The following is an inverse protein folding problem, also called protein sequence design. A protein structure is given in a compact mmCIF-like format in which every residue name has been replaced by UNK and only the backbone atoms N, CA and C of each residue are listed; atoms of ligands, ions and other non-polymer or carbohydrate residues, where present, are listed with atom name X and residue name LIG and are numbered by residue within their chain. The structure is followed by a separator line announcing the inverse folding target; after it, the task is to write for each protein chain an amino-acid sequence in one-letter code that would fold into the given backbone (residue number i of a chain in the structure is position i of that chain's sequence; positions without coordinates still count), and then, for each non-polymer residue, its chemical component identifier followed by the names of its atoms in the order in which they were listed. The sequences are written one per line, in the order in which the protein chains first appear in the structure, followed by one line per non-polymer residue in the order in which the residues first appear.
data_IF_098025487831
#
_entry.id   IF_098025487831
#
_cell.length_a   1.000
_cell.length_b   1.000
_cell.length_c   1.000
_cell.angle_alpha   90.00
_cell.angle_beta   90.00
_cell.angle_gamma   90.00
#
_symmetry.space_group_name_H-M   'P 1'
#
loop_
_entity.id
_entity.type
_entity.pdbx_description
1 polymer ?
#
# COMPACT_ATOMS: atom_id res chain seq x y z
N UNK A 1 -6.12 -2.80 8.63
CA UNK A 1 -6.49 -2.31 9.46
C UNK A 1 -6.01 -3.28 10.74
N UNK A 2 -6.45 -4.66 10.71
CA UNK A 2 -6.16 -5.72 11.66
C UNK A 2 -5.14 -5.08 12.41
N UNK A 3 -3.67 -5.25 11.81
CA UNK A 3 -2.37 -5.24 12.30
C UNK A 3 -1.80 -3.99 12.57
N UNK A 4 -2.46 -3.15 12.20
CA UNK A 4 -2.37 -1.37 12.83
C UNK A 4 -3.04 -1.77 14.20
N UNK A 5 -4.51 -2.35 14.44
CA UNK A 5 -5.08 -2.09 15.70
C UNK A 5 -3.85 -3.02 16.83
N UNK A 6 -3.77 -4.05 16.08
CA UNK A 6 -2.54 -4.84 17.01
C UNK A 6 -1.55 -4.04 17.93
N UNK A 7 -0.96 -3.53 16.38
CA UNK A 7 0.35 -2.82 16.78
C UNK A 7 0.08 -1.73 18.00
N UNK A 8 -1.03 -1.02 17.82
CA UNK A 8 -1.30 0.23 18.33
C UNK A 8 -2.12 -0.28 20.14
N UNK A 9 -2.47 -1.35 19.69
CA UNK A 9 -2.54 -2.43 21.26
C UNK A 9 -1.50 -2.41 22.17
N UNK A 10 -0.71 -3.17 21.80
CA UNK A 10 1.09 -2.89 22.11
C UNK A 10 1.55 -1.75 22.25
N UNK A 11 1.45 -0.54 22.26
CA UNK A 11 1.73 0.66 21.95
C UNK A 11 2.57 0.35 21.27
N UNK A 12 2.78 0.41 20.63
CA UNK A 12 3.82 0.31 18.71
C UNK A 12 3.17 1.07 18.07
N UNK A 13 3.62 2.50 17.49
CA UNK A 13 2.91 3.48 16.36
C UNK A 13 2.92 2.50 15.15
N UNK A 14 2.24 2.53 14.69
CA UNK A 14 1.44 2.12 13.38
C UNK A 14 0.65 3.06 12.55
N UNK A 15 0.95 2.86 11.13
CA UNK A 15 0.10 3.69 10.22
C UNK A 15 -0.58 2.99 9.09
N UNK A 16 -1.66 3.12 8.76
CA UNK A 16 -2.23 2.77 6.70
C UNK A 16 -1.76 3.01 5.91
N UNK A 17 -1.12 2.89 4.98
CA UNK A 17 -0.54 3.25 3.88
C UNK A 17 -1.43 2.53 2.51
N UNK A 18 -1.84 3.33 1.94
CA UNK A 18 -2.72 3.32 0.40
C UNK A 18 -1.48 3.54 -0.63
N UNK A 19 -1.44 2.41 -2.01
CA UNK A 19 -0.93 2.67 -3.23
C UNK A 19 -0.67 1.82 -4.03
N UNK A 20 0.23 1.81 -5.18
CA UNK A 20 0.09 0.56 -5.74
C UNK A 20 1.09 -0.41 -6.02
N UNK A 21 0.74 -1.33 -5.88
CA UNK A 21 1.82 -2.84 -5.50
C UNK A 21 2.02 -3.16 -6.37
N UNK A 22 3.02 -2.75 -8.12
CA UNK A 22 3.28 -3.83 -9.45
C UNK A 22 3.83 -5.03 -9.31
N UNK A 23 3.39 -6.11 -9.72
CA UNK A 23 3.90 -7.33 -9.86
C UNK A 23 5.71 -7.24 -10.86
N UNK A 24 6.75 -6.28 -9.86
CA UNK A 24 7.84 -6.68 -10.25
C UNK A 24 8.26 -7.50 -9.48
N UNK A 25 9.46 -8.59 -10.40
CA UNK A 25 10.00 -9.70 -9.62
C UNK A 25 8.78 -10.88 -9.07
N UNK A 26 7.62 -10.52 -9.96
CA UNK A 26 6.23 -11.92 -9.15
C UNK A 26 6.48 -13.24 -10.24
N UNK A 27 6.50 -14.43 -9.94
CA UNK A 27 6.09 -15.48 -10.82
C UNK A 27 4.36 -14.77 -11.09
N UNK A 28 4.12 -15.25 -12.72
CA UNK A 28 2.93 -15.30 -13.43
C UNK A 28 2.15 -16.55 -12.70
N UNK A 29 0.61 -16.34 -12.95
CA UNK A 29 -0.13 -15.56 -13.74
C UNK A 29 -0.69 -14.37 -12.91
N UNK A 30 -0.78 -13.22 -13.36
CA UNK A 30 -0.89 -11.50 -12.73
C UNK A 30 -1.96 -11.30 -12.14
N UNK A 31 -3.19 -11.40 -11.44
CA UNK A 31 -4.58 -10.79 -11.02
C UNK A 31 -4.53 -9.40 -11.56
N UNK A 32 -5.46 -8.70 -12.08
CA UNK A 32 -6.09 -7.96 -12.62
C UNK A 32 -5.10 -6.57 -11.35
N UNK A 33 -4.59 -5.58 -11.62
CA UNK A 33 -4.05 -4.78 -10.62
C UNK A 33 -5.31 -3.97 -10.12
N UNK A 34 -4.76 -3.67 -8.75
CA UNK A 34 -5.36 -2.60 -7.82
C UNK A 34 -4.83 -1.88 -7.22
N UNK A 35 -5.38 -0.82 -6.43
CA UNK A 35 -4.82 -0.51 -5.41
C UNK A 35 -4.53 -1.17 -4.30
N UNK A 36 -3.29 -1.08 -3.55
CA UNK A 36 -3.38 -1.94 -2.26
C UNK A 36 -2.93 -1.62 -1.30
N UNK A 37 -3.47 -1.68 -0.07
CA UNK A 37 -3.23 -1.21 1.23
C UNK A 37 -2.00 -1.99 1.90
N UNK A 38 -1.02 -1.63 2.28
CA UNK A 38 -0.01 -2.25 3.95
C UNK A 38 -0.30 -1.28 4.73
N UNK A 39 0.34 -1.58 5.78
CA UNK A 39 0.73 -0.91 7.13
C UNK A 39 2.61 -0.58 7.21
N UNK A 40 2.56 0.75 7.88
CA UNK A 40 4.47 0.88 8.18
C UNK A 40 4.10 0.65 10.04
N UNK A 41 4.81 0.58 10.30
CA UNK A 41 5.60 0.14 12.20
C UNK A 41 6.39 1.16 12.39
N UNK A 42 6.42 2.03 13.39
CA UNK A 42 7.51 2.98 13.78
C UNK A 42 8.52 2.06 14.69
N UNK A 43 9.69 1.54 14.09
CA UNK A 43 10.82 0.53 15.00
C UNK A 43 12.03 0.95 14.93
N UNK A 44 12.44 1.38 16.04
CA UNK A 44 14.07 1.71 16.10
C UNK A 44 14.38 3.23 15.48
N UNK A 45 13.12 4.45 15.57
CA UNK A 45 13.44 5.22 14.83
C UNK A 45 13.30 5.28 13.30
N UNK A 46 12.55 4.45 12.47
CA UNK A 46 12.10 4.13 11.48
C UNK A 46 11.07 3.50 11.23
N UNK A 47 10.51 4.13 9.81
CA UNK A 47 8.87 3.45 9.83
C UNK A 47 9.16 2.41 8.50
N UNK A 48 8.55 1.10 9.33
CA UNK A 48 9.05 -0.42 8.92
C UNK A 48 7.86 -0.51 7.67
N UNK A 49 7.91 -1.28 6.43
CA UNK A 49 6.41 -1.41 5.76
C UNK A 49 6.55 -2.70 5.89
N UNK A 50 5.18 -3.34 6.07
CA UNK A 50 4.69 -4.19 6.50
C UNK A 50 3.81 -4.96 5.58
N UNK A 51 3.29 -5.91 4.79
CA UNK A 51 2.24 -6.41 4.18
C UNK A 51 1.54 -8.03 4.19
N UNK A 52 0.54 -7.71 5.27
CA UNK A 52 0.04 -9.06 6.42
C UNK A 52 -0.70 -10.16 5.13
N UNK A 53 -0.70 -9.16 4.08
CA UNK A 53 -1.30 -10.05 2.70
C UNK A 53 -0.80 -11.00 2.10
N UNK A 54 0.44 -9.92 1.61
CA UNK A 54 1.37 -10.94 0.97
C UNK A 54 2.16 -11.58 1.63
N UNK A 55 2.76 -11.20 2.69
CA UNK A 55 3.53 -11.44 3.70
C UNK A 55 4.98 -12.04 3.01
N UNK A 56 5.67 -11.57 2.34
CA UNK A 56 6.90 -11.46 1.19
C UNK A 56 7.17 -10.02 0.72
N UNK A 57 8.67 -9.91 0.88
CA UNK A 57 9.02 -8.49 0.54
C UNK A 57 8.90 -8.15 -1.11
N UNK A 58 8.25 -7.25 -1.18
CA UNK A 58 7.63 -6.79 -2.87
C UNK A 58 8.35 -5.57 -2.87
N UNK A 59 8.88 -5.35 -4.28
CA UNK A 59 9.57 -4.37 -4.65
C UNK A 59 8.89 -3.24 -5.64
N UNK A 60 9.02 -1.92 -6.18
CA UNK A 60 7.96 -1.33 -6.37
C UNK A 60 6.78 -0.49 -5.95
N UNK A 61 6.66 -0.44 -4.40
CA UNK A 61 5.59 0.31 -3.76
C UNK A 61 5.69 1.34 -3.96
N UNK A 62 4.66 1.91 -4.98
CA UNK A 62 4.46 3.88 -4.94
C UNK A 62 3.50 4.25 -3.73
N UNK A 63 3.89 4.89 -2.78
CA UNK A 63 3.25 5.34 -2.09
C UNK A 63 1.49 6.50 -2.53
N UNK A 64 0.94 6.40 -1.93
CA UNK A 64 0.26 7.58 -2.49
C UNK A 64 -0.38 8.51 -1.39
N UNK A 65 -0.87 7.49 -0.49
CA UNK A 65 -1.38 8.33 1.24
C UNK A 65 -0.64 7.74 2.26
N UNK A 66 -0.43 7.95 3.04
CA UNK A 66 -0.37 7.40 4.54
C UNK A 66 -1.29 8.18 5.83
N UNK A 67 -1.89 7.39 6.65
CA UNK A 67 -3.19 7.78 7.42
C UNK A 67 -3.20 7.10 8.93
N UNK A 68 -4.07 6.83 9.41
CA UNK A 68 -4.48 6.36 10.57
C UNK A 68 -5.20 4.76 10.18
N UNK A 69 -5.79 5.00 9.51
CA UNK A 69 -6.50 4.32 8.84
C UNK A 69 -7.33 4.82 7.59
N UNK A 70 -7.99 4.13 6.90
CA UNK A 70 -9.03 4.30 5.61
C UNK A 70 -9.61 5.77 5.26
N UNK A 71 -10.06 5.85 6.08
CA UNK A 71 -10.75 7.31 6.28
C UNK A 71 -10.18 8.34 5.80
N UNK A 72 -8.66 8.53 6.26
CA UNK A 72 -7.82 9.80 5.75
C UNK A 72 -7.20 9.39 4.73
N UNK A 73 -7.32 8.59 4.48
CA UNK A 73 -6.62 7.62 2.80
C UNK A 73 -7.58 6.95 1.66
N UNK A 74 -8.80 7.23 1.97
CA UNK A 74 -9.60 6.70 1.14
C UNK A 74 -9.43 7.22 -0.42
N UNK A 75 -9.73 6.33 -1.41
CA UNK A 75 -9.18 6.57 -2.65
C UNK A 75 -10.43 7.86 -3.33
N UNK A 76 -11.66 7.69 -2.88
CA UNK A 76 -12.58 8.54 -3.15
C UNK A 76 -13.91 8.99 -1.97
N UNK A 77 -13.70 9.96 -1.70
CA UNK A 77 -14.64 10.12 -0.54
C UNK A 77 -16.08 10.65 -1.31
N UNK A 78 -17.42 10.47 -1.58
CA UNK A 78 -19.00 10.80 -2.29
C UNK A 78 -19.54 11.96 -1.38
N UNK A 79 -20.06 12.40 -1.30
CA UNK A 79 -21.13 13.23 -0.77
C UNK A 79 -21.82 13.33 -1.42
N UNK A 80 -23.26 12.95 -1.41
CA UNK A 80 -24.28 12.28 -2.13
C UNK A 80 -24.05 10.43 -3.04
N UNK A 81 -25.34 10.35 -3.45
CA UNK A 81 -25.46 9.20 -4.50
C UNK A 81 -24.53 9.08 -5.21
N UNK A 82 -23.12 8.17 -5.58
CA UNK A 82 -22.20 7.97 -6.80
C UNK A 82 -22.41 6.30 -6.64
N UNK A 83 -22.21 5.66 -8.38
CA UNK A 83 -22.15 4.71 -8.43
C UNK A 83 -20.80 4.91 -9.68
N UNK A 84 -19.84 3.90 -8.97
CA UNK A 84 -18.87 3.84 -9.63
C UNK A 84 -18.76 2.39 -11.07
N UNK A 85 -18.78 3.39 -12.51
CA UNK A 85 -18.96 2.46 -13.27
C UNK A 85 -17.58 2.26 -13.96
N UNK A 86 -16.61 2.55 -13.39
CA UNK A 86 -15.16 1.63 -13.66
C UNK A 86 -13.92 2.10 -12.86
N UNK A 87 -12.98 1.17 -12.96
CA UNK A 87 -11.89 1.07 -12.08
C UNK A 87 -11.37 0.43 -12.74
N UNK A 88 -9.74 0.89 -13.24
CA UNK A 88 -8.94 0.60 -14.14
C UNK A 88 -7.69 0.95 -13.45
N UNK A 89 -6.47 0.35 -12.79
CA UNK A 89 -5.71 0.65 -11.71
C UNK A 89 -4.57 -0.65 -12.62
N UNK A 90 -2.84 0.22 -13.16
CA UNK A 90 -1.77 -0.66 -13.69
C UNK A 90 -0.44 0.30 -13.05
N UNK A 91 0.30 0.15 -13.11
CA UNK A 91 1.78 0.02 -12.62
C UNK A 91 3.01 -0.81 -13.17
N UNK A 92 3.57 -0.50 -13.96
CA UNK A 92 4.16 -0.94 -14.72
C UNK A 92 6.11 -0.91 -14.51
N UNK A 93 6.56 -1.81 -14.59
CA UNK A 93 8.44 -1.36 -14.73
C UNK A 93 8.76 -0.24 -15.82
N UNK A 94 9.71 0.05 -15.78
CA UNK A 94 10.03 0.92 -16.85
C UNK A 94 11.20 0.47 -17.33
N UNK A 95 11.22 0.11 -18.69
CA UNK A 95 12.70 -0.35 -18.99
C UNK A 95 13.97 0.60 -18.75
N UNK A 96 15.00 0.10 -18.31
CA UNK A 96 16.27 1.07 -18.28
C UNK A 96 16.50 1.65 -17.15
N UNK A 97 15.27 2.14 -16.22
CA UNK A 97 15.54 3.27 -15.16
C UNK A 97 16.78 2.50 -14.01
N UNK A 98 17.93 2.62 -13.90
CA UNK A 98 18.56 2.71 -13.09
C UNK A 98 18.41 3.08 -11.85
N UNK A 99 17.93 2.84 -10.85
CA UNK A 99 17.31 3.70 -9.39
C UNK A 99 18.66 4.01 -8.59
N UNK A 100 18.27 5.30 -8.94
CA UNK A 100 19.70 5.83 -8.76
C UNK A 100 20.24 5.46 -6.87
N UNK A 101 20.53 4.45 -6.57
CA UNK A 101 21.09 4.37 -5.26
C UNK A 101 21.70 5.37 -4.40
N UNK A 102 20.69 5.85 -3.96
CA UNK A 102 20.77 6.71 -2.13
C UNK A 102 19.77 5.86 -1.02
#
# INVERSE_FOLDING_TARGET
HLAVTFCRALNVPARYVMGYLPDIDVPPPYPMMDFCAWFEAFLGGAWWTFDPRNNERRKGRIVIARGRDALDVAMVTTYGAATLQRMAVWADEIPGSRGSSE
#
